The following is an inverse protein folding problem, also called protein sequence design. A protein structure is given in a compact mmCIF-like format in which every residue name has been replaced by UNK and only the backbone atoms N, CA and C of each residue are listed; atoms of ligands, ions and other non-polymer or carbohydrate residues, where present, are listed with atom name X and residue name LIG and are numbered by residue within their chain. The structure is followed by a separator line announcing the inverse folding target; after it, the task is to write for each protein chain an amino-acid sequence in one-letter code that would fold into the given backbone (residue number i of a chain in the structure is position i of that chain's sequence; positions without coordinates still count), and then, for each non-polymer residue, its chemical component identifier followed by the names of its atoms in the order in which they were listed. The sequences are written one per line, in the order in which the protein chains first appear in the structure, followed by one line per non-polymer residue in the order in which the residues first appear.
data_IF_650633189669
#
_entry.id   IF_650633189669
#
_cell.length_a   1.000
_cell.length_b   1.000
_cell.length_c   1.000
_cell.angle_alpha   90.00
_cell.angle_beta   90.00
_cell.angle_gamma   90.00
#
_symmetry.space_group_name_H-M   'P 1'
#
loop_
_entity.id
_entity.type
_entity.pdbx_description
1 polymer ?
#
# COMPACT_ATOMS: atom_id res chain seq x y z
N UNK A 1 15.68 10.67 -8.70
CA UNK A 1 14.88 10.66 -7.33
C UNK A 1 14.18 12.03 -7.62
N UNK A 2 14.65 13.38 -7.76
CA UNK A 2 14.10 14.55 -7.75
C UNK A 2 12.94 15.02 -8.92
N UNK A 3 12.11 14.07 -9.37
CA UNK A 3 11.20 14.95 -10.27
C UNK A 3 9.86 14.25 -9.79
N UNK A 4 9.93 13.47 -8.83
CA UNK A 4 8.39 13.59 -8.47
C UNK A 4 7.66 14.04 -7.39
N UNK A 5 8.56 15.03 -6.89
CA UNK A 5 7.78 15.88 -5.76
C UNK A 5 6.94 17.46 -6.03
N UNK A 6 7.31 17.65 -7.51
CA UNK A 6 6.94 18.59 -8.11
C UNK A 6 5.63 19.28 -8.08
N UNK A 7 4.41 18.53 -8.09
CA UNK A 7 3.03 18.65 -8.55
C UNK A 7 2.02 18.64 -7.62
N UNK A 8 2.19 19.09 -6.22
CA UNK A 8 1.19 19.32 -5.35
C UNK A 8 1.52 20.10 -4.62
N UNK A 9 1.68 21.10 -4.27
CA UNK A 9 1.63 22.63 -4.02
C UNK A 9 0.33 22.85 -3.10
N UNK A 10 -0.29 21.74 -2.33
CA UNK A 10 -0.87 22.19 -1.17
C UNK A 10 -0.52 23.40 -0.80
N UNK A 11 -1.64 24.39 -1.37
CA UNK A 11 -1.90 26.01 -0.44
C UNK A 11 -1.83 25.83 0.89
N UNK A 12 -1.52 24.75 1.93
CA UNK A 12 -1.42 24.81 3.46
C UNK A 12 -0.15 25.23 4.20
N UNK A 13 0.26 26.58 4.09
CA UNK A 13 0.68 27.25 5.03
C UNK A 13 0.30 27.03 6.82
N UNK A 14 0.43 25.53 6.70
CA UNK A 14 0.69 25.25 8.23
C UNK A 14 1.71 25.66 8.66
N UNK A 15 2.03 26.73 9.66
CA UNK A 15 2.66 27.08 10.78
C UNK A 15 3.24 25.34 10.86
N UNK A 16 4.78 25.05 10.54
CA UNK A 16 5.32 24.00 11.22
C UNK A 16 5.08 24.00 12.44
N UNK A 17 4.40 23.72 13.62
CA UNK A 17 4.80 23.48 14.89
C UNK A 17 6.05 22.86 15.00
N UNK A 18 7.07 22.99 15.81
CA UNK A 18 7.39 21.95 16.22
C UNK A 18 7.55 21.41 16.91
N UNK A 19 6.79 21.54 17.72
CA UNK A 19 6.04 20.47 19.04
C UNK A 19 4.71 19.98 18.43
N UNK A 20 4.63 19.78 17.53
CA UNK A 20 3.14 19.37 16.67
C UNK A 20 3.42 18.26 16.27
N UNK A 21 3.07 16.90 16.72
CA UNK A 21 3.24 15.08 16.49
C UNK A 21 2.40 15.17 14.99
N UNK A 22 2.68 14.68 14.24
CA UNK A 22 2.16 14.61 12.88
C UNK A 22 1.52 13.07 12.70
N UNK A 23 0.25 12.38 12.73
CA UNK A 23 -0.44 11.27 12.99
C UNK A 23 -0.99 11.10 11.79
N UNK A 24 -0.60 9.94 10.81
CA UNK A 24 -1.40 9.75 9.44
C UNK A 24 -2.27 8.79 9.79
N UNK A 25 -3.18 8.52 9.03
CA UNK A 25 -4.34 8.09 9.02
C UNK A 25 -5.11 7.39 7.45
N UNK A 26 -5.73 6.58 7.51
CA UNK A 26 -6.50 6.17 6.60
C UNK A 26 -7.77 5.80 6.76
N UNK A 27 -8.37 5.30 6.34
CA UNK A 27 -10.08 4.64 6.33
C UNK A 27 -10.34 4.05 5.11
N UNK A 28 -11.11 2.99 5.44
CA UNK A 28 -11.76 2.06 4.75
C UNK A 28 -13.30 2.40 4.06
N UNK A 29 -13.53 2.63 2.98
CA UNK A 29 -14.24 3.08 2.02
C UNK A 29 -15.36 1.91 1.94
N UNK A 30 -16.39 2.01 1.76
CA UNK A 30 -18.16 1.59 1.74
C UNK A 30 -17.05 -0.46 0.78
N UNK A 31 -16.43 0.05 0.15
CA UNK A 31 -16.10 -1.10 -0.62
C UNK A 31 -14.61 -1.61 -0.47
N UNK A 32 -14.31 -1.40 1.35
CA UNK A 32 -12.74 -1.88 1.88
C UNK A 32 -11.85 -1.72 1.14
N UNK A 33 -11.88 -0.65 0.37
CA UNK A 33 -10.88 0.20 -0.23
C UNK A 33 -9.85 1.27 0.90
N UNK A 34 -8.61 1.56 0.69
CA UNK A 34 -8.38 2.35 1.29
C UNK A 34 -8.62 4.11 1.01
N UNK A 35 -8.71 4.64 1.90
CA UNK A 35 -9.11 6.43 1.50
C UNK A 35 -8.76 7.36 2.32
N UNK A 36 -8.25 8.30 2.15
CA UNK A 36 -8.30 9.24 2.96
C UNK A 36 -9.22 9.83 3.88
N UNK A 37 -9.73 10.24 5.11
CA UNK A 37 -10.61 10.18 5.95
C UNK A 37 -11.24 11.62 5.75
N UNK A 38 -12.31 11.50 5.85
CA UNK A 38 -13.54 12.41 5.98
C UNK A 38 -12.90 13.77 6.77
N UNK A 39 -13.21 15.05 6.90
CA UNK A 39 -12.77 16.20 7.25
C UNK A 39 -13.59 15.92 8.96
N UNK A 40 -14.89 16.02 8.79
CA UNK A 40 -15.81 15.61 10.46
C UNK A 40 -15.33 14.32 11.25
N UNK A 41 -14.45 13.30 10.40
CA UNK A 41 -13.87 12.27 11.59
C UNK A 41 -12.81 12.42 11.71
N UNK A 42 -11.72 13.50 10.87
CA UNK A 42 -10.48 13.83 11.62
C UNK A 42 -11.01 15.04 13.10
N UNK A 43 -11.68 15.48 12.54
CA UNK A 43 -11.78 16.98 13.71
C UNK A 43 -12.09 15.93 15.12
N UNK A 44 -13.30 15.04 14.97
CA UNK A 44 -13.20 14.52 16.19
C UNK A 44 -12.65 13.74 16.87
N UNK A 45 -11.39 12.72 15.98
CA UNK A 45 -10.37 12.79 16.12
C UNK A 45 -9.27 13.38 16.67
N UNK A 46 -9.26 14.41 16.02
CA UNK A 46 -8.35 15.09 16.58
C UNK A 46 -8.69 16.19 17.97
N UNK A 47 -9.70 16.33 18.38
CA UNK A 47 -10.76 16.72 19.69
C UNK A 47 -10.65 15.41 20.77
N UNK A 48 -10.58 13.93 20.37
CA UNK A 48 -10.65 13.10 21.52
C UNK A 48 -9.04 12.95 21.80
N UNK A 49 -8.10 12.88 20.87
CA UNK A 49 -6.82 12.88 21.14
C UNK A 49 -6.38 14.63 21.54
N UNK A 50 -7.09 15.42 21.90
CA UNK A 50 -6.86 16.56 22.50
C UNK A 50 -6.64 16.58 24.40
N UNK A 51 -7.76 15.48 24.62
CA UNK A 51 -8.10 15.10 25.99
C UNK A 51 -6.87 14.31 26.47
N UNK A 52 -5.71 13.63 25.98
CA UNK A 52 -5.11 13.06 26.28
C UNK A 52 -3.33 13.59 25.79
N UNK A 53 -3.31 14.81 25.16
CA UNK A 53 -2.35 15.23 25.02
C UNK A 53 -1.80 16.55 26.46
N UNK A 54 -0.42 16.72 26.27
CA UNK A 54 0.17 17.73 27.25
C UNK A 54 -0.40 19.08 26.42
N UNK A 55 -0.29 20.13 27.19
CA UNK A 55 -0.56 21.56 27.23
C UNK A 55 0.17 22.20 25.51
N UNK A 56 1.24 21.57 25.72
CA UNK A 56 2.54 22.36 24.92
C UNK A 56 2.42 21.40 23.54
N UNK A 57 1.81 20.12 23.69
CA UNK A 57 1.98 19.33 22.23
C UNK A 57 0.66 19.62 21.44
N UNK A 58 0.84 19.95 20.20
CA UNK A 58 0.21 20.04 18.79
C UNK A 58 0.01 18.52 18.54
N UNK A 59 -1.18 17.95 17.81
CA UNK A 59 -1.54 17.47 17.06
C UNK A 59 -1.86 17.58 15.54
N UNK A 60 -1.79 17.23 14.69
CA UNK A 60 -1.65 16.92 13.22
C UNK A 60 -2.26 15.60 12.46
N UNK A 61 -3.27 16.00 12.05
CA UNK A 61 -3.78 14.64 11.30
C UNK A 61 -3.95 14.66 10.16
N UNK A 62 -2.91 14.03 9.30
CA UNK A 62 -2.74 14.11 8.05
C UNK A 62 -3.65 12.37 7.24
N UNK A 63 -3.40 12.78 5.96
CA UNK A 63 -3.80 11.53 5.58
C UNK A 63 -2.96 10.66 5.11
N UNK A 64 -2.77 9.25 5.02
CA UNK A 64 -1.33 8.95 4.50
C UNK A 64 -1.60 8.33 2.91
N UNK A 65 -0.16 8.11 2.25
CA UNK A 65 -0.44 8.11 1.07
C UNK A 65 -0.54 6.69 0.76
N UNK A 66 -1.68 5.84 -0.42
CA UNK A 66 -2.22 5.02 -1.04
C UNK A 66 -0.92 4.72 -2.00
N UNK A 67 -0.36 3.65 -1.97
CA UNK A 67 0.38 3.09 -3.62
C UNK A 67 -0.32 1.61 -4.04
N UNK A 68 -0.95 1.65 -4.85
CA UNK A 68 -1.58 0.63 -5.98
C UNK A 68 -0.58 0.11 -6.37
N UNK A 69 -0.77 -1.29 -6.12
CA UNK A 69 0.14 -1.96 -7.21
C UNK A 69 -0.65 -2.93 -8.02
N UNK A 70 -0.31 -3.36 -8.90
CA UNK A 70 -1.06 -4.31 -10.23
C UNK A 70 0.48 -5.61 -9.60
N UNK A 71 0.15 -6.87 -9.27
CA UNK A 71 0.74 -8.27 -9.73
C UNK A 71 0.68 -8.86 -11.26
N UNK A 72 1.75 -9.58 -11.58
CA UNK A 72 1.79 -9.77 -12.80
C UNK A 72 2.78 -11.19 -12.20
N UNK A 73 2.23 -12.21 -12.11
CA UNK A 73 2.90 -13.43 -12.30
C UNK A 73 2.69 -14.71 -13.36
N UNK A 74 3.85 -15.47 -13.51
CA UNK A 74 3.99 -16.36 -14.44
C UNK A 74 4.45 -17.98 -13.99
N UNK A 75 3.57 -19.05 -14.01
CA UNK A 75 3.84 -19.98 -13.44
C UNK A 75 3.93 -21.24 -14.41
N UNK A 76 4.77 -22.45 -14.18
CA UNK A 76 4.89 -23.67 -14.74
C UNK A 76 4.15 -24.54 -13.63
N UNK A 77 2.74 -25.29 -13.93
CA UNK A 77 2.13 -26.28 -13.63
C UNK A 77 2.45 -27.67 -13.73
N UNK A 78 2.33 -28.36 -13.47
CA UNK A 78 2.44 -29.77 -13.71
C UNK A 78 1.78 -30.83 -14.75
N UNK A 79 1.95 -31.58 -15.06
CA UNK A 79 0.72 -31.81 -16.41
C UNK A 79 -0.66 -32.61 -15.49
N UNK A 80 -0.15 -33.33 -14.63
CA UNK A 80 -1.42 -33.75 -14.20
C UNK A 80 -2.73 -33.27 -13.17
N UNK A 81 -2.23 -31.70 -12.96
CA UNK A 81 -2.56 -30.86 -12.43
C UNK A 81 -3.91 -30.01 -13.55
N UNK A 82 -4.86 -29.37 -12.77
CA UNK A 82 -5.73 -28.82 -13.86
C UNK A 82 -5.26 -27.08 -13.66
N UNK A 83 -4.77 -26.22 -15.21
CA UNK A 83 -4.13 -25.17 -14.75
C UNK A 83 -4.95 -24.34 -14.36
N UNK A 84 -6.21 -24.12 -14.12
CA UNK A 84 -7.42 -23.10 -13.92
C UNK A 84 -7.26 -23.75 -12.30
N UNK A 85 -7.18 -24.68 -11.78
CA UNK A 85 -7.82 -24.65 -10.32
C UNK A 85 -6.28 -24.73 -9.59
N UNK A 86 -5.31 -24.83 -10.07
CA UNK A 86 -4.00 -24.35 -9.67
C UNK A 86 -3.86 -22.52 -9.64
N UNK A 87 -4.35 -21.90 -10.86
CA UNK A 87 -4.35 -20.70 -10.70
C UNK A 87 -5.12 -20.09 -10.05
N UNK A 88 -6.80 -20.79 -9.60
CA UNK A 88 -7.58 -19.97 -8.76
C UNK A 88 -7.22 -19.96 -7.07
N UNK A 89 -6.24 -21.06 -6.81
CA UNK A 89 -5.68 -21.57 -5.53
C UNK A 89 -4.38 -20.13 -5.79
N UNK A 90 -3.44 -20.07 -6.54
CA UNK A 90 -2.55 -18.85 -6.24
C UNK A 90 -2.95 -17.52 -6.30
N UNK A 91 -4.35 -17.31 -6.80
CA UNK A 91 -4.98 -16.10 -6.74
C UNK A 91 -5.68 -15.99 -5.35
N UNK A 92 -6.28 -17.05 -4.62
CA UNK A 92 -6.71 -16.88 -3.84
C UNK A 92 -5.82 -16.89 -2.46
N UNK A 93 -4.86 -17.86 -2.37
CA UNK A 93 -3.48 -17.31 -1.37
C UNK A 93 -2.97 -15.96 -1.82
N UNK A 94 -2.77 -14.94 -2.81
CA UNK A 94 -1.96 -14.20 -3.09
C UNK A 94 -3.05 -13.17 -2.58
N UNK A 95 -4.16 -13.06 -2.37
CA UNK A 95 -5.03 -12.29 -2.07
C UNK A 95 -5.13 -12.60 -0.12
N UNK A 96 -5.22 -13.44 0.22
CA UNK A 96 -5.12 -13.43 1.80
C UNK A 96 -3.83 -13.33 2.46
N UNK A 97 -2.29 -13.46 1.23
CA UNK A 97 -1.41 -12.37 1.58
C UNK A 97 -1.49 -10.96 2.18
N UNK A 98 -2.28 -10.34 0.69
CA UNK A 98 -2.36 -8.98 0.56
C UNK A 98 -3.62 -8.59 1.30
N UNK A 99 -4.41 -9.20 2.04
CA UNK A 99 -5.38 -8.50 2.49
C UNK A 99 -4.94 -7.17 3.68
N UNK A 100 -5.57 -6.22 3.18
CA UNK A 100 -5.47 -4.78 3.74
C UNK A 100 -5.09 -4.90 4.95
N UNK A 101 -5.60 -5.31 6.25
CA UNK A 101 -5.16 -5.78 7.41
C UNK A 101 -4.17 -6.18 8.34
N UNK A 102 -3.69 -7.21 7.07
CA UNK A 102 -2.19 -7.62 7.84
C UNK A 102 -0.93 -6.46 7.21
N UNK A 103 -1.69 -5.15 6.52
CA UNK A 103 -0.51 -4.32 5.92
C UNK A 103 -0.71 -3.68 6.65
N UNK A 104 0.64 -2.41 7.02
CA UNK A 104 0.30 -0.99 7.68
C UNK A 104 1.61 -0.45 7.28
N UNK A 105 1.49 1.18 7.67
CA UNK A 105 2.30 1.83 6.72
C UNK A 105 3.91 1.60 6.67
N UNK A 106 4.82 2.09 6.04
CA UNK A 106 6.17 2.08 5.53
C UNK A 106 6.32 0.29 5.07
N UNK A 107 5.63 -0.81 5.62
CA UNK A 107 6.18 -2.18 4.85
C UNK A 107 6.19 -2.61 3.61
N UNK A 108 7.84 -2.83 3.48
CA UNK A 108 8.45 -3.27 2.39
C UNK A 108 8.05 -4.18 1.58
N UNK A 109 7.52 -4.86 0.48
CA UNK A 109 7.28 -6.10 -0.36
C UNK A 109 7.75 -6.42 -0.84
N UNK A 110 8.04 -8.05 -0.09
CA UNK A 110 9.23 -8.96 -0.05
C UNK A 110 8.66 -9.85 -1.85
N UNK A 111 9.47 -9.65 -2.50
CA UNK A 111 9.12 -10.44 -4.04
C UNK A 111 9.32 -11.74 -3.88
N UNK A 112 10.53 -12.32 -2.91
CA UNK A 112 10.77 -13.46 -2.81
C UNK A 112 10.10 -14.35 -1.67
N UNK A 113 9.09 -13.62 -0.97
CA UNK A 113 8.04 -14.24 -0.04
C UNK A 113 6.95 -14.84 -0.89
N UNK A 114 6.37 -13.67 -1.68
CA UNK A 114 5.34 -14.25 -2.87
C UNK A 114 5.83 -14.64 -3.41
N UNK A 115 7.04 -15.27 -4.18
CA UNK A 115 7.77 -16.10 -5.18
C UNK A 115 7.44 -17.91 -4.09
N UNK A 116 8.06 -17.65 -2.68
CA UNK A 116 7.93 -18.87 -2.15
C UNK A 116 6.31 -19.52 -1.84
N UNK A 117 5.65 -18.22 -1.90
CA UNK A 117 4.31 -18.70 -1.13
C UNK A 117 3.33 -19.51 -2.08
N UNK A 118 3.81 -18.58 -3.70
CA UNK A 118 2.94 -18.94 -4.91
C UNK A 118 3.89 -20.06 -5.34
N UNK A 119 4.84 -20.77 -5.34
CA UNK A 119 5.71 -22.12 -5.18
C UNK A 119 5.17 -23.08 -4.32
N UNK A 120 4.50 -22.79 -2.97
CA UNK A 120 3.95 -23.91 -2.10
C UNK A 120 2.85 -24.62 -2.32
N UNK A 121 2.08 -23.85 -3.71
CA UNK A 121 0.93 -24.22 -3.89
C UNK A 121 0.94 -25.44 -4.67
N UNK A 122 -0.21 -26.66 -4.52
CA UNK A 122 -0.06 -27.24 -5.31
C UNK A 122 -0.50 -27.16 -6.49
N UNK A 123 0.22 -28.78 -7.47
CA UNK A 123 0.15 -28.67 -8.38
C UNK A 123 1.00 -27.62 -9.48
N UNK A 124 2.16 -26.47 -8.48
CA UNK A 124 2.72 -25.40 -9.34
C UNK A 124 4.11 -26.27 -9.05
N UNK A 125 4.68 -26.32 -10.42
CA UNK A 125 5.83 -26.80 -10.48
C UNK A 125 7.18 -25.98 -10.20
N UNK A 126 7.15 -25.09 -10.77
CA UNK A 126 7.83 -23.63 -10.68
C UNK A 126 7.22 -22.25 -11.10
N UNK A 127 8.04 -21.45 -10.25
CA UNK A 127 7.32 -20.04 -10.28
C UNK A 127 8.70 -19.22 -11.68
N UNK A 128 8.08 -18.62 -12.54
CA UNK A 128 8.59 -18.49 -13.57
C UNK A 128 9.23 -16.86 -13.82
N UNK A 129 7.88 -16.26 -13.02
CA UNK A 129 8.49 -14.92 -13.11
C UNK A 129 6.97 -14.31 -11.82
N UNK A 130 7.23 -13.23 -11.35
CA UNK A 130 6.64 -12.22 -10.44
C UNK A 130 6.82 -10.59 -10.61
N UNK A 131 6.14 -9.72 -11.33
CA UNK A 131 6.02 -8.54 -11.21
C UNK A 131 5.31 -7.75 -10.88
N UNK A 132 5.90 -6.45 -10.24
CA UNK A 132 5.00 -5.19 -9.65
C UNK A 132 5.11 -3.95 -10.35
N UNK A 133 3.62 -3.95 -10.71
CA UNK A 133 3.60 -2.51 -11.57
C UNK A 133 2.70 -1.50 -10.27
N UNK A 134 2.95 0.06 -10.74
CA UNK A 134 2.21 0.60 -10.67
C UNK A 134 1.38 1.05 -11.06
N UNK A 135 -0.26 1.12 -10.81
CA UNK A 135 -1.24 1.40 -10.71
C UNK A 135 -1.95 2.29 -10.27
N UNK A 136 -1.87 3.80 -11.49
CA UNK A 136 -2.14 4.77 -11.02
C UNK A 136 -3.45 5.38 -11.66
N UNK A 137 -4.10 6.50 -11.46
CA UNK A 137 -5.05 7.18 -12.19
C UNK A 137 -6.57 7.40 -11.48
N UNK A 138 -7.05 8.21 -11.11
CA UNK A 138 -7.79 8.35 -10.55
C UNK A 138 -9.33 8.08 -11.20
N UNK A 139 -9.58 7.84 -13.02
CA UNK A 139 -10.41 7.54 -13.92
C UNK A 139 -10.57 5.92 -13.86
N UNK A 140 -9.37 5.48 -13.21
CA UNK A 140 -9.51 3.89 -13.50
C UNK A 140 -9.88 3.62 -11.64
N UNK A 141 -10.13 4.55 -10.91
CA UNK A 141 -10.53 3.97 -9.45
C UNK A 141 -9.09 3.70 -8.56
N UNK A 142 -8.10 3.80 -9.01
CA UNK A 142 -6.90 4.10 -8.59
C UNK A 142 -6.34 5.40 -7.69
N UNK A 143 -5.56 5.13 -6.99
CA UNK A 143 -4.63 6.57 -6.04
C UNK A 143 -4.27 7.31 -7.59
N UNK A 144 -4.26 8.65 -7.18
CA UNK A 144 -3.54 9.88 -8.14
C UNK A 144 -1.37 9.17 -7.85
N UNK A 145 -1.34 8.75 -6.96
CA UNK A 145 0.08 8.56 -6.17
C UNK A 145 0.83 7.70 -7.50
N UNK A 146 1.78 7.99 -8.30
CA UNK A 146 2.68 7.60 -9.21
C UNK A 146 3.48 7.23 -7.99
N UNK A 147 4.40 5.82 -8.34
CA UNK A 147 5.13 5.26 -8.14
C UNK A 147 6.39 4.27 -8.64
N UNK A 148 7.76 4.70 -8.51
CA UNK A 148 8.46 3.46 -9.35
C UNK A 148 9.17 2.52 -8.77
N UNK A 149 8.13 1.67 -8.88
CA UNK A 149 8.30 0.18 -8.51
C UNK A 149 9.71 -0.40 -8.71
N UNK A 150 10.33 0.05 -9.89
CA UNK A 150 11.40 -0.68 -10.40
C UNK A 150 12.49 0.16 -9.81
N UNK A 151 12.61 1.30 -9.41
CA UNK A 151 13.71 2.29 -8.87
C UNK A 151 13.41 2.39 -7.55
N UNK A 152 12.60 1.43 -7.03
CA UNK A 152 12.33 1.76 -5.71
C UNK A 152 12.84 -0.23 -5.20
N UNK A 153 12.90 -1.10 -5.86
CA UNK A 153 12.96 -2.36 -5.82
C UNK A 153 14.57 -2.80 -5.47
N UNK A 154 15.57 -3.51 -4.40
CA UNK A 154 16.16 -3.62 -4.10
C UNK A 154 16.47 -4.96 -3.20
N UNK A 155 17.07 -5.60 -3.57
CA UNK A 155 17.55 -6.96 -3.12
C UNK A 155 16.24 -8.21 -2.72
N UNK A 156 15.36 -8.05 -4.07
CA UNK A 156 14.19 -8.56 -4.28
C UNK A 156 12.75 -7.84 -3.09
N UNK A 157 13.44 -6.69 -2.63
CA UNK A 157 11.93 -5.69 -1.87
C UNK A 157 11.66 -4.78 -2.12
N UNK A 158 10.42 -4.17 -2.63
CA UNK A 158 10.25 -3.25 -2.83
C UNK A 158 10.00 -2.32 -1.59
N UNK A 159 10.47 -1.18 -1.50
CA UNK A 159 10.75 -0.25 -0.59
C UNK A 159 9.67 0.60 -0.53
N UNK A 160 8.84 1.26 0.45
CA UNK A 160 7.69 2.21 0.44
C UNK A 160 8.33 3.51 0.44
N UNK A 161 7.57 4.73 -0.13
CA UNK A 161 8.64 6.47 -0.15
C UNK A 161 8.97 6.18 1.13
N UNK A 162 9.71 7.77 1.10
CA UNK A 162 9.74 8.28 2.62
C UNK A 162 8.20 8.63 2.87
N UNK A 163 7.84 9.57 2.08
CA UNK A 163 6.49 9.53 2.93
C UNK A 163 5.86 8.57 3.81
N UNK A 164 5.24 8.68 4.72
CA UNK A 164 3.99 7.42 5.40
C UNK A 164 3.49 6.79 3.90
N UNK A 165 3.40 5.84 3.49
CA UNK A 165 2.67 5.20 2.45
C UNK A 165 2.28 3.92 2.75
N UNK A 166 1.53 3.22 2.07
CA UNK A 166 1.30 2.08 2.44
C UNK A 166 0.57 1.10 1.00
N UNK A 167 1.13 -0.18 0.98
CA UNK A 167 0.89 -0.25 -0.42
C UNK A 167 -0.40 -1.43 -0.50
N UNK A 168 -1.11 -0.72 -1.58
CA UNK A 168 -2.52 -1.80 -1.51
C UNK A 168 -2.12 -2.63 -3.30
N UNK A 169 -2.36 -3.87 -2.98
CA UNK A 169 -2.50 -4.85 -4.20
C UNK A 169 -3.61 -4.75 -4.52
N UNK A 170 -3.72 -4.64 -6.12
CA UNK A 170 -5.30 -5.00 -7.42
C UNK A 170 -5.39 -6.15 -7.62
#
# INVERSE_FOLDING_TARGET
VSKFLSNKKSNIKEKNNPFAVNLYVLGYNSNKKLSGLNRAVKENAKTYLNEFRMLTDGVNLLDGFVINVGLDFEIRVYRDYNKREVMTNCISALKDYFEIDKWTFNMPINIGEVEMLIGNIEGVQSVVKVEFKNLCGESSGYSPNAYDVKGATKNKQIYPSLDPSIFEVK
#
